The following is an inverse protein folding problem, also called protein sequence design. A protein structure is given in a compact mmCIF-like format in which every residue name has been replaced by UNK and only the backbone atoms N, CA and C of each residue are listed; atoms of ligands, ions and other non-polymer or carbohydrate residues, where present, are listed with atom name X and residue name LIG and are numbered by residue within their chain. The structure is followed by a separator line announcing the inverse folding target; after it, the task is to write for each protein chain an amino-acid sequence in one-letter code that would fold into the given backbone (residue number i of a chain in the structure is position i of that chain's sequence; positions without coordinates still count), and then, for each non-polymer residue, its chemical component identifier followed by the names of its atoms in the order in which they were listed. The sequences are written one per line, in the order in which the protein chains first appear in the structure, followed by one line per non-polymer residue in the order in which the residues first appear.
data_IF_932438183292
#
_entry.id   IF_932438183292
#
_cell.length_a   1.000
_cell.length_b   1.000
_cell.length_c   1.000
_cell.angle_alpha   90.00
_cell.angle_beta   90.00
_cell.angle_gamma   90.00
#
_symmetry.space_group_name_H-M   'P 1'
#
loop_
_entity.id
_entity.type
_entity.pdbx_description
1 polymer ?
#
# COMPACT_ATOMS: atom_id res chain seq x y z
N UNK A 1 5.07 31.13 54.87
CA UNK A 1 5.30 31.53 53.35
C UNK A 1 5.64 30.22 52.41
N UNK A 2 6.16 29.24 53.33
CA UNK A 2 6.60 27.96 52.04
C UNK A 2 5.48 27.13 51.41
N UNK A 3 4.19 27.64 51.22
CA UNK A 3 2.97 26.80 50.96
C UNK A 3 2.83 27.44 49.40
N UNK A 4 3.14 28.38 48.99
CA UNK A 4 3.03 28.87 47.92
C UNK A 4 4.15 28.57 47.00
N UNK A 5 5.16 28.01 47.27
CA UNK A 5 6.19 27.65 46.76
C UNK A 5 5.79 26.33 46.33
N UNK A 6 5.44 25.62 46.80
CA UNK A 6 5.10 23.80 46.87
C UNK A 6 3.86 23.68 45.93
N UNK A 7 3.20 24.47 46.07
CA UNK A 7 1.75 25.01 45.16
C UNK A 7 2.10 24.76 43.73
N UNK A 8 3.03 26.07 43.72
CA UNK A 8 3.63 26.90 42.29
C UNK A 8 4.46 25.56 41.31
N UNK A 9 5.03 24.46 42.16
CA UNK A 9 6.01 23.71 41.61
C UNK A 9 4.83 22.63 41.60
N UNK A 10 3.87 21.94 42.19
CA UNK A 10 2.93 20.93 42.14
C UNK A 10 2.10 21.58 40.37
N UNK A 11 1.57 22.87 40.42
CA UNK A 11 0.98 22.95 39.24
C UNK A 11 1.94 23.26 37.99
N UNK A 12 3.40 23.42 37.98
CA UNK A 12 4.43 23.36 36.82
C UNK A 12 4.57 22.06 36.76
N UNK A 13 5.23 20.99 37.71
CA UNK A 13 4.97 19.37 37.50
C UNK A 13 3.73 18.96 36.96
N UNK A 14 2.23 19.45 36.78
CA UNK A 14 1.06 18.86 36.16
C UNK A 14 1.43 19.45 34.72
N UNK A 15 1.40 20.64 34.77
CA UNK A 15 1.50 21.15 33.45
C UNK A 15 2.50 20.13 32.29
N UNK A 16 3.49 20.18 32.83
CA UNK A 16 4.69 19.41 32.18
C UNK A 16 4.60 18.09 32.25
N UNK A 17 4.16 17.51 32.89
CA UNK A 17 3.66 16.42 33.00
C UNK A 17 2.05 15.91 32.07
N UNK A 18 1.18 16.28 31.64
CA UNK A 18 -0.06 16.32 30.70
C UNK A 18 0.68 16.87 29.68
N UNK A 19 1.56 17.38 29.22
CA UNK A 19 2.34 18.36 28.14
C UNK A 19 2.99 17.06 27.60
N UNK A 20 3.85 16.28 28.44
CA UNK A 20 4.64 15.29 28.31
C UNK A 20 3.51 14.25 27.49
N UNK A 21 2.92 13.81 28.61
CA UNK A 21 1.98 12.70 28.11
C UNK A 21 1.00 12.86 26.60
N UNK A 22 0.88 14.05 26.65
CA UNK A 22 0.14 14.92 24.92
C UNK A 22 1.43 14.85 24.47
N UNK A 23 2.63 14.92 23.86
CA UNK A 23 3.35 14.22 23.00
C UNK A 23 3.66 13.33 22.86
N UNK A 24 3.90 11.88 24.17
CA UNK A 24 3.86 10.84 23.47
C UNK A 24 2.82 10.17 23.17
N UNK A 25 1.45 10.44 23.60
CA UNK A 25 0.10 10.01 22.77
C UNK A 25 0.13 10.17 21.47
N UNK A 26 0.54 12.22 21.20
CA UNK A 26 1.16 12.29 19.50
C UNK A 26 1.87 11.20 18.80
N UNK A 27 2.67 11.07 19.67
CA UNK A 27 3.74 10.42 18.64
C UNK A 27 3.52 8.62 18.06
N UNK A 28 2.94 8.33 19.49
CA UNK A 28 1.81 6.84 19.40
C UNK A 28 0.78 6.94 18.40
N UNK A 29 -0.01 7.72 18.05
CA UNK A 29 -0.85 8.15 17.37
C UNK A 29 -0.01 7.71 15.81
N UNK A 30 0.97 9.20 15.42
CA UNK A 30 1.70 9.46 14.31
C UNK A 30 2.32 7.70 13.81
N UNK A 31 2.76 6.97 15.01
CA UNK A 31 3.77 5.56 14.58
C UNK A 31 2.58 4.70 13.61
N UNK A 32 1.31 4.96 14.66
CA UNK A 32 0.33 3.83 13.85
C UNK A 32 -0.40 4.34 12.55
N UNK A 33 -0.39 5.72 13.16
CA UNK A 33 -1.13 6.09 11.62
C UNK A 33 -0.14 6.01 9.70
N UNK A 34 0.92 5.97 10.14
CA UNK A 34 1.94 5.81 9.24
C UNK A 34 1.87 4.51 8.42
N UNK A 35 1.47 3.39 8.76
CA UNK A 35 1.32 2.35 8.04
C UNK A 35 0.21 2.66 7.30
N UNK A 36 -1.10 2.75 7.56
CA UNK A 36 -1.74 2.88 6.52
C UNK A 36 -1.65 3.80 5.45
N UNK A 37 -1.26 4.94 5.92
CA UNK A 37 -0.80 6.41 4.96
C UNK A 37 -0.11 5.98 3.76
N UNK A 38 0.92 5.07 4.15
CA UNK A 38 2.03 4.63 3.40
C UNK A 38 1.33 3.53 2.36
N UNK A 39 0.49 2.80 2.64
CA UNK A 39 -0.09 1.88 1.97
C UNK A 39 -1.09 2.69 0.82
N UNK A 40 -1.87 3.73 1.20
CA UNK A 40 -2.52 4.55 0.39
C UNK A 40 -1.96 5.08 -0.01
N UNK A 41 -0.89 5.83 -0.16
CA UNK A 41 -0.06 6.70 -0.98
C UNK A 41 0.90 5.19 -2.16
N UNK A 42 1.25 4.33 -1.83
CA UNK A 42 1.34 2.95 -2.59
C UNK A 42 0.47 2.58 -3.58
N UNK A 43 -1.02 2.53 -2.97
CA UNK A 43 -2.05 2.37 -4.05
C UNK A 43 -2.28 3.62 -5.07
N UNK A 44 -2.27 4.63 -4.52
CA UNK A 44 -2.60 5.50 -5.18
C UNK A 44 -1.58 5.87 -6.44
N UNK A 45 0.06 6.07 -6.20
CA UNK A 45 0.77 5.96 -6.88
C UNK A 45 1.23 4.96 -7.86
N UNK A 46 0.73 3.53 -7.23
CA UNK A 46 1.36 2.53 -7.90
C UNK A 46 2.55 1.94 -7.66
N UNK A 47 3.30 3.14 -6.60
CA UNK A 47 4.55 2.63 -5.83
C UNK A 47 4.56 1.20 -5.26
N UNK A 48 6.09 0.33 -5.86
CA UNK A 48 6.37 -0.80 -5.32
C UNK A 48 5.27 -2.07 -6.23
N UNK A 49 4.88 -1.81 -7.09
CA UNK A 49 4.04 -2.57 -8.31
C UNK A 49 2.44 -3.24 -7.69
N UNK A 50 2.44 -2.71 -7.05
CA UNK A 50 0.63 -2.76 -6.48
C UNK A 50 0.20 -2.56 -7.69
N UNK A 51 -0.64 -3.85 -8.46
CA UNK A 51 -1.63 -3.25 -8.90
C UNK A 51 -2.70 -1.95 -8.83
N UNK A 52 -2.60 -0.94 -9.63
CA UNK A 52 -3.88 -0.18 -9.55
C UNK A 52 -5.02 -0.91 -9.46
N UNK A 53 -5.67 -1.37 -8.65
CA UNK A 53 -7.42 -2.17 -8.46
C UNK A 53 -7.75 -0.31 -9.11
N UNK A 54 -7.55 -0.16 -10.49
CA UNK A 54 -8.21 1.36 -11.08
C UNK A 54 -9.55 0.31 -11.45
N UNK A 55 -10.70 0.46 -10.71
CA UNK A 55 -12.15 -0.08 -11.28
C UNK A 55 -12.19 -1.69 -11.41
N UNK A 56 -12.46 -1.91 -10.39
CA UNK A 56 -13.23 -3.66 -10.64
C UNK A 56 -11.78 -4.40 -11.31
N UNK A 57 -11.41 -5.10 -10.39
CA UNK A 57 -11.46 -6.50 -10.33
C UNK A 57 -10.51 -7.41 -9.23
N UNK A 58 -10.82 -7.22 -8.15
CA UNK A 58 -10.45 -8.77 -7.06
C UNK A 58 -10.69 -9.99 -7.81
N UNK A 59 -9.97 -10.92 -7.32
CA UNK A 59 -10.68 -11.89 -7.41
C UNK A 59 -11.73 -12.75 -6.83
N UNK A 60 -13.05 -12.38 -7.98
CA UNK A 60 -14.07 -13.45 -7.32
C UNK A 60 -15.10 -11.77 -7.57
N UNK A 61 -15.01 -10.83 -8.03
CA UNK A 61 -16.21 -9.77 -8.75
C UNK A 61 -16.61 -10.16 -9.60
N UNK A 62 -18.37 -10.33 -9.44
CA UNK A 62 -19.05 -10.68 -11.03
C UNK A 62 -19.64 -9.95 -12.01
N UNK A 63 -20.25 -10.46 -12.86
CA UNK A 63 -20.83 -10.02 -14.15
C UNK A 63 -20.76 -8.39 -14.44
N UNK A 64 -19.63 -7.71 -14.61
CA UNK A 64 -19.77 -6.72 -15.37
C UNK A 64 -18.35 -6.52 -16.24
N UNK A 65 -17.73 -6.98 -15.87
CA UNK A 65 -16.21 -7.13 -17.21
C UNK A 65 -16.56 -7.77 -18.67
N UNK A 66 -17.75 -8.36 -19.00
CA UNK A 66 -17.99 -8.90 -19.60
C UNK A 66 -17.33 -8.42 -21.82
N UNK A 67 -16.96 -7.52 -21.41
CA UNK A 67 -16.61 -6.70 -23.22
C UNK A 67 -15.14 -6.40 -23.04
N UNK A 68 -14.31 -6.52 -22.11
CA UNK A 68 -12.58 -5.94 -22.85
C UNK A 68 -12.22 -6.86 -22.82
N UNK A 69 -11.36 -6.47 -24.39
CA UNK A 69 -10.48 -7.55 -24.68
C UNK A 69 -9.63 -7.66 -24.62
N UNK A 70 -8.72 -8.66 -24.36
CA UNK A 70 -6.95 -8.16 -23.73
C UNK A 70 -6.57 -9.00 -24.42
N UNK A 71 -5.35 -8.14 -25.38
CA UNK A 71 -4.57 -8.46 -25.96
C UNK A 71 -3.21 -9.30 -24.94
N UNK A 72 -2.50 -10.46 -25.01
CA UNK A 72 -1.95 -10.67 -24.12
C UNK A 72 -0.69 -11.36 -25.03
N UNK A 73 0.58 -11.34 -24.59
CA UNK A 73 2.19 -11.10 -25.56
C UNK A 73 2.93 -12.21 -24.49
N UNK A 74 2.85 -13.25 -25.71
CA UNK A 74 4.00 -14.64 -24.92
C UNK A 74 5.34 -14.11 -25.01
N UNK A 75 6.04 -13.95 -23.73
CA UNK A 75 7.70 -13.41 -24.11
C UNK A 75 8.03 -15.15 -23.63
N UNK A 76 9.19 -15.27 -24.67
CA UNK A 76 10.10 -16.86 -24.00
C UNK A 76 11.23 -16.34 -24.68
N UNK A 77 12.12 -15.83 -23.73
CA UNK A 77 13.72 -15.43 -23.91
C UNK A 77 14.67 -16.93 -23.74
N UNK A 78 15.67 -16.79 -24.15
CA UNK A 78 16.27 -17.96 -24.10
C UNK A 78 18.17 -17.14 -23.71
N UNK A 79 18.57 -18.03 -22.44
CA UNK A 79 20.02 -17.57 -22.57
C UNK A 79 20.70 -17.71 -23.49
N UNK A 80 21.80 -16.70 -24.08
CA UNK A 80 22.35 -16.63 -25.26
C UNK A 80 23.77 -18.15 -25.29
N UNK A 81 24.05 -18.57 -24.10
CA UNK A 81 24.65 -19.60 -24.04
C UNK A 81 23.98 -21.12 -24.28
N UNK A 82 22.71 -20.64 -23.87
CA UNK A 82 21.52 -22.06 -24.51
C UNK A 82 21.46 -22.64 -25.64
N UNK A 83 21.62 -23.57 -26.10
CA UNK A 83 21.81 -24.06 -27.60
C UNK A 83 20.08 -24.76 -27.84
N UNK A 84 18.50 -23.83 -27.21
CA UNK A 84 17.53 -24.31 -27.02
C UNK A 84 16.97 -23.57 -28.17
N UNK A 85 16.13 -24.05 -29.34
CA UNK A 85 15.50 -23.64 -29.68
C UNK A 85 13.80 -23.73 -29.23
N UNK A 86 13.54 -22.17 -28.22
CA UNK A 86 12.32 -22.31 -27.31
C UNK A 86 11.90 -20.59 -27.58
N UNK A 87 10.62 -21.11 -28.18
CA UNK A 87 9.48 -20.27 -28.90
C UNK A 87 8.50 -20.06 -28.22
N UNK A 88 7.46 -18.83 -27.97
CA UNK A 88 5.98 -18.95 -28.12
C UNK A 88 5.35 -19.23 -29.08
N UNK A 89 4.65 -20.59 -28.93
CA UNK A 89 3.79 -21.42 -30.00
C UNK A 89 2.72 -20.04 -30.46
N UNK A 90 2.02 -19.57 -29.55
CA UNK A 90 1.58 -18.16 -30.30
C UNK A 90 2.01 -17.01 -29.34
N UNK A 91 2.44 -15.57 -30.63
CA UNK A 91 3.38 -14.70 -29.82
C UNK A 91 2.40 -13.62 -29.15
N UNK A 92 1.24 -13.78 -29.72
CA UNK A 92 0.11 -12.89 -28.65
C UNK A 92 -1.43 -13.79 -29.17
N UNK A 93 -2.52 -13.30 -28.34
CA UNK A 93 -3.31 -13.85 -28.19
C UNK A 93 -5.11 -13.02 -27.21
N UNK A 94 -5.76 -12.58 -28.56
CA UNK A 94 -6.73 -11.79 -27.60
C UNK A 94 -8.05 -12.87 -26.84
N UNK A 95 -8.48 -12.33 -25.84
CA UNK A 95 -9.26 -13.02 -25.20
C UNK A 95 -10.20 -12.14 -24.43
N UNK A 96 -11.17 -12.31 -24.34
CA UNK A 96 -12.46 -11.33 -23.68
C UNK A 96 -12.01 -12.29 -21.71
N UNK A 97 -12.49 -11.41 -21.42
CA UNK A 97 -12.98 -11.56 -19.60
C UNK A 97 -13.59 -12.49 -19.40
N UNK A 98 -12.75 -13.96 -19.03
CA UNK A 98 -13.61 -15.03 -18.62
C UNK A 98 -14.09 -15.82 -19.32
N UNK A 99 -13.58 -16.15 -20.84
CA UNK A 99 -13.14 -16.77 -21.70
C UNK A 99 -12.01 -17.61 -21.41
N UNK A 100 -12.18 -19.21 -21.36
CA UNK A 100 -11.11 -20.35 -20.95
C UNK A 100 -10.75 -21.17 -22.41
#
# INVERSE_FOLDING_TARGET
MDQTAADRLRRRNRVIGLSAAGVIAGMMGVAFASVPLYRMFCQVTGYNGTVQVGGGAAPGAPAGAAAKVLTIRFNANTHPGLPWRFGPDQPSMSLRVGEE
#
